data_IF_546734141791
#
_entry.id   IF_546734141791
#
_cell.length_a   1.000
_cell.length_b   1.000
_cell.length_c   1.000
_cell.angle_alpha   90.00
_cell.angle_beta   90.00
_cell.angle_gamma   90.00
#
_symmetry.space_group_name_H-M   'P 1'
#
loop_
_entity.id
_entity.type
_entity.pdbx_description
1 polymer ?
#
# COMPACT_ATOMS: atom_id res chain seq x y z
N UNK A 1 -11.78 40.78 -10.18
CA UNK A 1 -12.67 40.04 -9.19
C UNK A 1 -13.15 38.90 -9.54
N UNK A 2 -12.55 37.90 -9.42
CA UNK A 2 -13.14 36.37 -9.91
C UNK A 2 -13.74 36.20 -8.10
N UNK A 3 -14.82 35.57 -8.52
CA UNK A 3 -15.22 35.23 -7.43
C UNK A 3 -15.35 33.62 -7.25
N UNK A 4 -15.04 33.06 -6.14
CA UNK A 4 -14.72 31.92 -5.67
C UNK A 4 -16.01 31.73 -5.28
N UNK A 5 -16.73 30.72 -6.23
CA UNK A 5 -17.56 29.40 -5.97
C UNK A 5 -17.65 28.42 -4.52
N UNK A 6 -17.53 28.65 -3.84
CA UNK A 6 -17.96 27.97 -2.27
C UNK A 6 -19.48 26.82 -2.87
N UNK A 7 -18.40 25.89 -2.56
CA UNK A 7 -18.77 24.41 -3.30
C UNK A 7 -19.02 24.25 -1.80
N UNK A 8 -20.86 23.82 -1.65
CA UNK A 8 -21.16 23.35 -0.52
C UNK A 8 -21.39 21.81 -0.60
N UNK A 9 -20.55 21.16 0.10
CA UNK A 9 -20.35 19.89 0.28
C UNK A 9 -21.34 19.55 1.11
N UNK A 10 -21.66 18.01 1.22
CA UNK A 10 -23.09 17.72 2.05
C UNK A 10 -22.53 16.94 2.65
N UNK A 11 -23.06 16.69 4.14
CA UNK A 11 -22.05 16.02 5.45
C UNK A 11 -21.83 14.13 4.85
N UNK A 12 -23.01 13.79 3.97
CA UNK A 12 -23.18 12.59 3.50
C UNK A 12 -21.49 12.80 2.65
N UNK A 13 -21.49 13.37 1.70
CA UNK A 13 -20.20 13.83 0.91
C UNK A 13 -18.75 13.64 1.50
N UNK A 14 -19.11 14.02 2.92
CA UNK A 14 -17.92 14.17 3.61
C UNK A 14 -17.47 13.19 4.36
N UNK A 15 -18.35 12.38 4.52
CA UNK A 15 -18.31 10.72 4.66
C UNK A 15 -18.28 10.01 4.37
N UNK A 16 -18.62 9.70 3.20
CA UNK A 16 -18.29 9.09 1.92
C UNK A 16 -16.86 9.10 1.81
N UNK A 17 -16.17 9.89 1.72
CA UNK A 17 -14.91 10.58 1.32
C UNK A 17 -14.40 9.92 1.86
N UNK A 18 -14.15 10.77 3.71
CA UNK A 18 -13.33 10.03 4.72
C UNK A 18 -13.19 8.58 5.00
N UNK A 19 -14.49 7.65 4.43
CA UNK A 19 -14.12 6.43 4.47
C UNK A 19 -13.62 5.76 3.88
N UNK A 20 -14.05 6.50 2.26
CA UNK A 20 -12.90 5.88 0.98
C UNK A 20 -11.21 6.02 1.23
N UNK A 21 -10.77 7.03 2.37
CA UNK A 21 -9.67 7.67 2.32
C UNK A 21 -8.65 6.79 3.57
N UNK A 22 -9.46 6.10 4.58
CA UNK A 22 -9.54 5.26 5.69
C UNK A 22 -9.55 4.41 5.03
N UNK A 23 -9.76 3.35 4.08
CA UNK A 23 -9.46 2.42 3.77
C UNK A 23 -8.66 2.53 2.61
N UNK A 24 -8.37 3.25 1.61
CA UNK A 24 -7.14 3.68 1.04
C UNK A 24 -5.90 3.29 1.33
N UNK A 25 -5.81 3.69 3.04
CA UNK A 25 -4.66 3.60 3.89
C UNK A 25 -4.84 2.34 4.64
N UNK A 26 -5.45 1.56 5.22
CA UNK A 26 -5.32 0.36 5.15
C UNK A 26 -4.93 -0.59 4.51
N UNK A 27 -5.79 -0.55 2.59
CA UNK A 27 -5.28 -1.71 1.82
C UNK A 27 -3.70 -0.85 1.43
N UNK A 28 -3.27 0.72 1.78
CA UNK A 28 -1.80 0.47 1.61
C UNK A 28 -0.94 -0.30 2.17
N UNK A 29 -1.75 -0.21 4.01
CA UNK A 29 -0.63 -0.84 4.87
C UNK A 29 -0.83 -2.12 4.73
N UNK A 30 -1.44 -2.77 4.05
CA UNK A 30 -1.28 -4.32 3.42
C UNK A 30 -0.62 -4.44 2.90
N UNK A 31 -0.04 -3.78 1.82
CA UNK A 31 0.96 -4.08 0.81
C UNK A 31 2.03 -3.54 1.21
N UNK A 32 2.41 -2.74 2.49
CA UNK A 32 3.72 -2.40 3.13
C UNK A 32 4.19 -3.69 4.04
N UNK A 33 2.73 -4.19 4.64
CA UNK A 33 3.50 -5.79 5.13
C UNK A 33 3.84 -7.05 4.46
N UNK A 34 3.13 -7.04 3.77
CA UNK A 34 3.46 -7.81 2.45
C UNK A 34 5.04 -7.57 1.30
N UNK A 35 5.55 -6.23 1.43
CA UNK A 35 6.89 -6.08 1.12
C UNK A 35 7.57 -6.21 2.13
N UNK A 36 7.60 -6.30 3.47
CA UNK A 36 8.54 -6.60 4.73
C UNK A 36 8.48 -8.47 4.21
N UNK A 37 7.61 -9.07 4.32
CA UNK A 37 7.16 -10.05 3.95
C UNK A 37 8.43 -10.56 3.01
N UNK A 38 9.18 -9.89 2.29
CA UNK A 38 9.62 -10.22 1.07
C UNK A 38 8.82 -10.23 -0.06
N UNK A 39 7.49 -9.59 -0.55
CA UNK A 39 6.70 -10.04 -1.35
C UNK A 39 7.29 -9.20 -2.52
N UNK A 40 7.32 -9.49 -3.81
CA UNK A 40 7.70 -8.68 -4.82
C UNK A 40 6.05 -7.59 -5.39
N UNK A 41 5.96 -6.49 -6.27
CA UNK A 41 4.51 -6.18 -6.35
C UNK A 41 3.77 -7.20 -6.91
N UNK A 42 4.29 -7.89 -7.77
CA UNK A 42 3.21 -8.96 -8.48
C UNK A 42 2.74 -9.90 -7.83
N UNK A 43 3.53 -10.60 -6.53
CA UNK A 43 3.71 -11.76 -5.67
C UNK A 43 2.37 -10.80 -4.79
N UNK A 44 2.60 -9.54 -4.18
CA UNK A 44 1.99 -9.48 -3.13
C UNK A 44 0.29 -8.61 -4.23
N UNK A 45 0.11 -8.25 -5.11
CA UNK A 45 -0.82 -7.59 -6.17
C UNK A 45 -1.58 -9.43 -5.88
N UNK A 46 -1.09 -9.82 -6.27
CA UNK A 46 -1.65 -11.55 -6.72
C UNK A 46 -1.99 -12.10 -5.43
N UNK A 47 -1.47 -12.09 -3.81
CA UNK A 47 -2.22 -12.25 -3.04
C UNK A 47 -3.08 -11.34 -2.24
N UNK A 48 -2.90 -10.19 -2.36
CA UNK A 48 -4.10 -9.56 -2.35
C UNK A 48 -5.42 -9.81 -2.96
N UNK A 49 -5.31 -10.08 -4.59
CA UNK A 49 -6.67 -10.37 -5.23
C UNK A 49 -6.95 -11.69 -4.53
N UNK A 50 -6.22 -12.62 -4.91
CA UNK A 50 -6.68 -13.90 -3.78
C UNK A 50 -7.59 -13.80 -2.65
N UNK A 51 -6.93 -13.01 -1.68
CA UNK A 51 -7.72 -12.52 -0.48
C UNK A 51 -9.32 -12.36 -0.93
N UNK A 52 -9.40 -11.15 -1.54
CA UNK A 52 -10.52 -10.33 -2.73
C UNK A 52 -11.26 -11.97 -2.51
N UNK A 53 -11.08 -12.84 -3.07
CA UNK A 53 -11.67 -14.11 -4.02
C UNK A 53 -12.13 -15.07 -3.15
N UNK A 54 -11.21 -14.91 -1.73
CA UNK A 54 -11.81 -15.86 -0.41
C UNK A 54 -12.36 -15.57 -0.12
N UNK A 55 -12.58 -14.10 -0.20
CA UNK A 55 -13.41 -13.34 0.82
C UNK A 55 -15.00 -12.68 0.16
N UNK A 56 -14.98 -13.05 -0.67
CA UNK A 56 -16.43 -12.35 -1.51
C UNK A 56 -17.90 -13.67 -1.71
N UNK A 57 -18.71 -13.39 -1.38
CA UNK A 57 -19.79 -14.44 -1.13
C UNK A 57 -20.23 -14.84 -2.04
N UNK A 58 -19.97 -13.66 -3.05
CA UNK A 58 -20.66 -14.41 -4.28
C UNK A 58 -19.91 -13.71 -5.34
N UNK A 59 -20.21 -13.86 -7.04
CA UNK A 59 -19.51 -13.43 -8.22
C UNK A 59 -19.67 -11.90 -8.09
N UNK A 60 -21.27 -11.32 -7.88
CA UNK A 60 -21.19 -9.94 -8.30
C UNK A 60 -20.45 -9.39 -7.00
N UNK A 61 -20.61 -9.76 -6.01
CA UNK A 61 -19.60 -8.86 -4.98
C UNK A 61 -18.07 -9.05 -5.18
N UNK A 62 -17.63 -10.16 -5.72
CA UNK A 62 -16.48 -9.83 -6.00
C UNK A 62 -16.09 -8.94 -7.48
N UNK A 63 -16.90 -8.66 -8.31
CA UNK A 63 -16.66 -7.96 -9.34
C UNK A 63 -16.99 -6.88 -9.04
N UNK A 64 -17.28 -6.17 -7.87
CA UNK A 64 -17.73 -4.76 -6.95
C UNK A 64 -16.30 -4.46 -6.33
N UNK A 65 -15.56 -5.85 -5.98
CA UNK A 65 -14.32 -5.43 -4.97
C UNK A 65 -13.24 -5.19 -5.90
N UNK A 66 -13.23 -6.67 -7.13
CA UNK A 66 -12.18 -6.10 -8.21
C UNK A 66 -12.03 -4.94 -9.13
N UNK A 67 -12.95 -4.15 -9.22
CA UNK A 67 -13.43 -3.11 -9.54
C UNK A 67 -12.91 -1.53 -9.06
N UNK A 68 -13.64 -2.11 -7.60
CA UNK A 68 -13.10 -0.70 -6.85
C UNK A 68 -11.78 -0.99 -6.97
N UNK A 69 -10.99 0.75 -7.42
CA UNK A 69 -9.93 1.21 -7.62
C UNK A 69 -8.99 1.81 -6.18
N UNK A 70 -9.87 1.57 -5.13
CA UNK A 70 -9.65 2.04 -3.90
C UNK A 70 -9.39 0.88 -2.71
N UNK A 71 -10.08 -0.59 -3.63
CA UNK A 71 -10.02 -1.94 -3.09
C UNK A 71 -8.58 -2.88 -3.21
N UNK A 72 -8.54 -2.74 -5.06
CA UNK A 72 -7.80 -3.21 -6.18
C UNK A 72 -6.89 -2.07 -7.27
N UNK A 73 -5.71 -1.63 -5.87
CA UNK A 73 -4.70 -0.32 -6.40
C UNK A 73 -3.91 -1.10 -7.65
N UNK A 74 -3.94 -0.05 -8.67
CA UNK A 74 -3.33 -0.51 -9.69
C UNK A 74 -2.48 -1.02 -9.71
N UNK A 75 -1.45 -1.47 -10.44
CA UNK A 75 -0.22 -2.06 -10.63
C UNK A 75 0.83 -0.98 -10.79
N UNK A 76 0.76 0.09 -11.08
CA UNK A 76 1.35 0.94 -11.50
C UNK A 76 1.95 1.61 -9.99
N UNK A 77 0.31 1.68 -9.22
CA UNK A 77 0.72 2.57 -7.91
C UNK A 77 1.09 1.71 -6.91
N UNK A 78 0.78 0.51 -7.27
CA UNK A 78 1.89 -0.72 -5.79
C UNK A 78 3.17 -0.92 -6.16
N UNK A 79 3.71 -0.55 -7.53
CA UNK A 79 4.70 -0.78 -7.76
C UNK A 79 5.75 0.84 -7.73
N UNK A 80 5.01 1.44 -7.60
CA UNK A 80 5.29 3.01 -7.23
C UNK A 80 5.74 3.14 -5.67
N UNK A 81 4.65 2.41 -4.92
CA UNK A 81 4.44 2.24 -3.67
C UNK A 81 5.94 0.94 -3.23
N UNK A 82 5.75 0.07 -3.74
CA UNK A 82 7.08 -0.45 -3.91
C UNK A 82 8.39 0.07 -3.73
N UNK A 83 8.56 0.66 -4.84
CA UNK A 83 9.97 1.50 -5.10
C UNK A 83 10.23 2.56 -3.70
N UNK A 84 8.87 3.46 -3.52
CA UNK A 84 9.32 4.51 -2.30
C UNK A 84 9.55 3.67 -0.92
N UNK A 85 9.16 2.03 -0.59
CA UNK A 85 9.39 1.21 0.16
C UNK A 85 11.02 0.67 0.28
N UNK A 86 10.99 0.37 -1.08
CA UNK A 86 12.47 0.04 -0.82
C UNK A 86 14.11 1.00 -0.55
N UNK A 87 13.35 2.52 -1.06
CA UNK A 87 14.18 3.64 -1.02
C UNK A 87 13.98 3.82 0.22
N UNK A 88 13.21 3.95 1.33
CA UNK A 88 12.66 4.27 2.58
C UNK A 88 13.85 3.10 3.58
N UNK A 89 14.18 1.73 3.34
CA UNK A 89 14.27 0.54 4.09
C UNK A 89 16.14 0.45 3.55
N UNK A 90 16.05 0.60 2.27
CA UNK A 90 17.30 0.26 1.48
C UNK A 90 18.34 1.15 1.12
N UNK A 91 17.78 2.66 1.30
CA UNK A 91 18.40 3.39 0.61
C UNK A 91 17.56 3.92 -1.17
N UNK A 92 18.57 4.70 -2.23
CA UNK A 92 18.49 4.76 -3.39
C UNK A 92 19.50 3.87 -4.08
N UNK A 93 20.06 3.91 -5.00
CA UNK A 93 20.30 2.77 -6.02
C UNK A 93 21.72 2.76 -5.55
N UNK A 94 22.37 3.31 -5.10
CA UNK A 94 23.77 3.69 -4.07
C UNK A 94 24.16 2.36 -2.70
N UNK A 95 23.00 2.25 -2.69
CA UNK A 95 23.07 0.97 -1.51
C UNK A 95 23.31 1.13 -0.40
N UNK A 96 24.51 2.39 -0.40
CA UNK A 96 24.91 2.87 0.83
C UNK A 96 24.24 1.86 2.35
N UNK A 97 23.07 2.75 2.50
CA UNK A 97 22.08 2.17 3.53
C UNK A 97 21.63 0.82 3.58
N UNK A 98 21.74 0.13 2.54
CA UNK A 98 22.30 -1.91 2.82
C UNK A 98 23.04 -2.06 3.69
N UNK A 99 24.31 -1.53 2.79
CA UNK A 99 25.76 -2.06 4.06
C UNK A 99 25.54 -1.19 5.15
N UNK A 100 25.14 -0.59 5.57
CA UNK A 100 25.08 -0.15 7.12
C UNK A 100 24.45 -0.76 7.95
N UNK A 101 22.92 -1.05 7.34
CA UNK A 101 22.08 -1.92 8.16
C UNK A 101 22.80 -3.07 8.18
N UNK A 102 23.37 -3.91 7.04
CA UNK A 102 24.24 -5.16 6.98
C UNK A 102 25.20 -5.28 8.84
N UNK A 103 25.94 -3.60 8.47
CA UNK A 103 26.50 -3.75 9.53
C UNK A 103 26.85 -3.79 10.97
N UNK A 104 24.99 -3.12 11.09
CA UNK A 104 24.11 -2.78 12.20
C UNK A 104 23.68 -4.30 12.90
N UNK A 105 23.37 -4.95 11.90
CA UNK A 105 22.71 -6.47 11.97
C UNK A 105 23.71 -7.39 12.05
N UNK A 106 24.97 -7.02 11.76
CA UNK A 106 26.54 -8.35 11.81
C UNK A 106 26.97 -7.79 13.41
N UNK A 107 26.71 -6.91 13.99
CA UNK A 107 27.03 -5.87 15.75
C UNK A 107 26.61 -7.08 15.93
N UNK A 108 25.03 -6.86 16.23
CA UNK A 108 24.18 -7.04 16.87
C UNK A 108 23.57 -8.62 17.44
N UNK A 109 24.08 -9.14 16.00
CA UNK A 109 24.21 -10.71 16.08
C UNK A 109 25.69 -11.10 17.14
N UNK A 110 27.13 -10.39 16.80
CA UNK A 110 28.19 -10.49 17.59
C UNK A 110 27.61 -10.06 19.04
N UNK A 111 27.66 -9.16 19.66
CA UNK A 111 26.96 -8.95 20.57
C UNK A 111 25.97 -9.29 21.32
N UNK A 112 25.28 -10.25 20.71
CA UNK A 112 24.15 -10.99 21.21
C UNK A 112 24.68 -12.81 21.84
N UNK A 113 26.23 -12.95 21.64
CA UNK A 113 26.71 -13.91 22.15
C UNK A 113 27.54 -13.76 23.15
#
# INVERSE_FOLDING_TARGET
MSESRKYKITGNQVVSQLFIFDWSIKTREKFLELFKDGHSPSSALYTHENKLYLNAVNEQELLKLLVNRVDNLDYGYISNLFQQYRETIFGGCNGKLIFEHLVEIVKDYNNSN
#
